data_IF_689675799692
#
_entry.id   IF_689675799692
#
_cell.length_a   1.000
_cell.length_b   1.000
_cell.length_c   1.000
_cell.angle_alpha   90.00
_cell.angle_beta   90.00
_cell.angle_gamma   90.00
#
_symmetry.space_group_name_H-M   'P 1'
#
loop_
_entity.id
_entity.type
_entity.pdbx_description
1 polymer ?
#
# COMPACT_ATOMS: atom_id res chain seq x y z
N UNK A 1 -22.83 -3.56 12.79
CA UNK A 1 -21.62 -4.40 12.37
C UNK A 1 -21.67 -4.93 10.92
N UNK A 2 -22.40 -4.38 10.07
CA UNK A 2 -22.20 -4.98 8.82
C UNK A 2 -20.53 -5.20 8.61
N UNK A 3 -20.42 -6.39 8.55
CA UNK A 3 -18.89 -6.92 7.62
C UNK A 3 -18.77 -7.14 5.88
N UNK A 4 -18.71 -6.17 5.44
CA UNK A 4 -18.65 -5.72 4.39
C UNK A 4 -17.30 -6.24 4.11
N UNK A 5 -16.79 -7.32 3.16
CA UNK A 5 -15.62 -7.49 3.12
C UNK A 5 -15.14 -6.43 1.99
N UNK A 6 -13.66 -5.91 1.94
CA UNK A 6 -13.29 -5.02 0.86
C UNK A 6 -13.58 -5.45 -0.67
N UNK A 7 -14.05 -4.78 -1.67
CA UNK A 7 -14.56 -4.79 -2.87
C UNK A 7 -13.36 -6.17 -3.57
N UNK A 8 -12.06 -6.13 -3.42
CA UNK A 8 -10.57 -6.53 -3.71
C UNK A 8 -10.79 -7.88 -2.81
N UNK A 9 -11.32 -8.28 -2.63
CA UNK A 9 -11.23 -9.77 -1.81
C UNK A 9 -12.60 -10.53 -2.04
N UNK A 10 -12.34 -11.24 -3.68
CA UNK A 10 -12.82 -12.11 -4.18
C UNK A 10 -12.59 -13.18 -3.36
N UNK A 11 -13.14 -13.35 -2.47
CA UNK A 11 -13.08 -14.66 -1.72
C UNK A 11 -12.52 -15.62 -2.67
N UNK A 12 -11.41 -16.52 -2.54
CA UNK A 12 -11.59 -18.00 -2.74
C UNK A 12 -12.70 -18.89 -2.17
N UNK A 13 -13.92 -19.57 -3.24
CA UNK A 13 -14.80 -20.07 -3.17
C UNK A 13 -13.49 -21.26 -2.75
N UNK A 14 -13.13 -21.74 -1.34
CA UNK A 14 -12.85 -23.66 -1.20
C UNK A 14 -14.05 -24.26 -1.57
N UNK A 15 -13.64 -24.58 -3.15
CA UNK A 15 -14.06 -25.96 -3.80
C UNK A 15 -13.65 -27.13 -2.79
N UNK A 16 -14.54 -27.34 -1.86
CA UNK A 16 -14.84 -28.69 -1.38
C UNK A 16 -14.89 -30.15 -3.00
N UNK A 17 -13.34 -30.44 -3.04
CA UNK A 17 -13.13 -31.16 -4.06
C UNK A 17 -12.97 -32.70 -3.05
N UNK A 18 -14.45 -33.98 -3.68
CA UNK A 18 -14.21 -34.94 -2.99
C UNK A 18 -12.99 -35.93 -3.20
N UNK A 19 -12.99 -36.51 -1.76
CA UNK A 19 -11.85 -37.60 -1.82
C UNK A 19 -11.66 -38.37 -3.33
N UNK A 20 -10.56 -38.80 -3.84
CA UNK A 20 -10.81 -40.52 -4.30
C UNK A 20 -9.33 -40.63 -3.94
N UNK A 21 -9.51 -41.97 -3.25
CA UNK A 21 -8.01 -42.84 -3.26
C UNK A 21 -7.34 -42.91 -4.30
N UNK A 22 -6.05 -43.35 -3.15
CA UNK A 22 -5.18 -44.25 -4.02
C UNK A 22 -4.34 -44.56 -4.98
N UNK A 23 -2.89 -44.42 -4.43
CA UNK A 23 -1.97 -44.52 -5.56
C UNK A 23 -0.58 -44.69 -4.72
N UNK A 24 0.30 -45.68 -3.94
CA UNK A 24 1.37 -45.75 -3.03
C UNK A 24 2.26 -46.24 -3.85
N UNK A 25 3.45 -45.26 -4.46
CA UNK A 25 4.60 -45.54 -5.18
C UNK A 25 6.11 -45.53 -4.36
N UNK A 26 6.29 -46.70 -4.40
CA UNK A 26 7.17 -47.04 -3.54
C UNK A 26 8.72 -46.53 -3.91
N UNK A 27 9.74 -46.23 -3.01
CA UNK A 27 11.02 -45.71 -3.29
C UNK A 27 11.45 -46.46 -3.52
N UNK A 28 12.06 -46.59 -5.28
CA UNK A 28 13.08 -47.58 -5.33
C UNK A 28 14.87 -47.29 -4.93
N UNK A 29 15.25 -48.34 -4.56
CA UNK A 29 16.76 -48.16 -4.12
C UNK A 29 17.65 -47.75 -5.24
N UNK A 30 18.45 -46.67 -4.06
CA UNK A 30 20.14 -46.48 -4.29
C UNK A 30 19.91 -45.60 -3.09
N UNK A 31 20.89 -46.45 -2.47
CA UNK A 31 21.53 -46.10 -1.16
C UNK A 31 22.59 -44.59 -1.69
N UNK A 32 22.32 -43.65 -0.70
CA UNK A 32 23.58 -42.72 -0.70
C UNK A 32 23.18 -41.67 0.28
N UNK A 33 22.73 -42.37 1.75
CA UNK A 33 22.59 -40.65 2.68
C UNK A 33 23.94 -41.07 3.33
N UNK A 34 24.58 -40.51 3.00
CA UNK A 34 26.25 -39.98 3.73
C UNK A 34 25.57 -39.54 4.60
N UNK A 35 25.09 -39.17 6.10
CA UNK A 35 25.92 -38.16 7.41
C UNK A 35 27.33 -37.45 7.39
N UNK A 36 27.33 -36.44 6.61
CA UNK A 36 28.87 -35.74 7.15
C UNK A 36 28.44 -34.72 8.51
N UNK A 37 28.32 -35.45 9.75
CA UNK A 37 28.67 -34.66 10.94
C UNK A 37 29.85 -33.32 10.82
N UNK A 38 29.78 -31.81 10.10
CA UNK A 38 30.81 -31.03 10.30
C UNK A 38 30.05 -29.66 11.29
N UNK A 39 30.17 -30.10 12.69
CA UNK A 39 30.09 -28.64 13.54
C UNK A 39 31.05 -27.69 12.56
N UNK A 40 29.83 -26.50 12.34
CA UNK A 40 30.89 -25.25 11.98
C UNK A 40 29.43 -24.29 12.56
N UNK A 41 29.93 -22.96 13.80
CA UNK A 41 29.19 -22.58 14.44
C UNK A 41 29.12 -21.12 13.51
N UNK A 42 28.61 -20.82 12.75
CA UNK A 42 28.64 -19.89 11.60
C UNK A 42 27.38 -18.81 12.35
N UNK A 43 27.98 -17.63 12.62
CA UNK A 43 26.51 -16.99 12.98
C UNK A 43 26.28 -16.49 11.86
N UNK A 44 25.03 -17.30 11.15
CA UNK A 44 24.02 -16.86 10.24
C UNK A 44 23.31 -15.56 10.49
N UNK A 45 23.13 -14.61 10.11
CA UNK A 45 22.58 -13.06 10.46
C UNK A 45 21.73 -13.95 9.15
N UNK A 46 20.55 -13.72 9.77
CA UNK A 46 18.85 -14.00 9.07
C UNK A 46 18.63 -12.93 8.30
N UNK A 47 19.41 -13.21 6.97
CA UNK A 47 18.67 -12.73 5.59
C UNK A 47 17.10 -12.52 5.72
N UNK A 48 16.37 -12.12 6.36
CA UNK A 48 15.07 -11.78 5.76
C UNK A 48 15.13 -11.49 4.69
N UNK A 49 14.13 -11.98 3.67
CA UNK A 49 14.21 -11.73 2.17
C UNK A 49 12.96 -10.52 2.49
N UNK A 50 13.48 -9.20 2.89
CA UNK A 50 12.70 -8.45 3.27
C UNK A 50 11.89 -7.78 2.21
N UNK A 51 10.47 -7.98 1.65
CA UNK A 51 9.70 -7.41 1.05
C UNK A 51 9.11 -6.24 0.49
N UNK A 52 8.97 -5.50 1.86
CA UNK A 52 8.97 -4.27 2.06
C UNK A 52 10.43 -4.11 2.72
N UNK A 53 10.65 -2.65 1.62
CA UNK A 53 12.52 -2.76 1.69
C UNK A 53 12.23 -1.04 2.56
N UNK A 54 13.25 -1.10 3.90
CA UNK A 54 13.18 0.41 3.96
C UNK A 54 14.61 1.12 3.47
N UNK A 55 14.58 1.94 2.89
CA UNK A 55 15.74 2.49 2.67
C UNK A 55 15.68 4.05 2.76
N UNK A 56 14.70 4.43 3.98
CA UNK A 56 14.33 5.55 4.71
C UNK A 56 15.44 6.12 5.19
N UNK A 57 16.78 6.31 5.36
CA UNK A 57 17.70 6.58 6.03
C UNK A 57 17.72 7.73 6.52
N UNK A 58 17.89 8.28 7.63
CA UNK A 58 18.04 9.47 8.53
C UNK A 58 16.63 9.98 8.15
N UNK A 59 15.33 9.17 8.06
CA UNK A 59 14.37 9.36 8.41
C UNK A 59 12.94 8.57 9.51
N UNK A 60 14.21 8.82 10.68
CA UNK A 60 13.46 7.83 11.54
C UNK A 60 12.30 7.67 11.88
N UNK A 61 11.31 8.92 11.73
CA UNK A 61 10.11 8.78 12.14
C UNK A 61 9.74 8.38 10.79
N UNK A 62 9.50 8.39 9.59
CA UNK A 62 9.32 7.88 8.28
C UNK A 62 9.27 6.01 8.13
N UNK A 63 10.37 5.91 8.67
CA UNK A 63 10.76 4.37 8.90
C UNK A 63 10.11 3.33 10.07
N UNK A 64 9.40 4.26 11.08
CA UNK A 64 8.42 3.77 12.44
C UNK A 64 6.99 4.03 11.84
N UNK A 65 6.88 5.20 10.84
CA UNK A 65 5.51 4.60 9.92
C UNK A 65 5.67 3.66 9.45
N UNK A 66 6.55 3.44 8.21
CA UNK A 66 6.58 2.46 7.24
C UNK A 66 6.33 0.76 8.43
N UNK A 67 7.01 0.47 9.44
CA UNK A 67 7.08 -0.67 10.00
C UNK A 67 5.07 -0.85 10.83
N UNK A 68 4.93 0.46 10.79
CA UNK A 68 3.49 0.21 11.31
C UNK A 68 2.64 0.01 10.16
N UNK A 69 2.73 0.34 8.99
CA UNK A 69 1.87 0.11 7.50
C UNK A 69 0.68 -1.67 7.24
N UNK A 70 1.78 -2.06 7.42
CA UNK A 70 2.04 -3.62 7.49
C UNK A 70 0.48 -4.19 8.48
N UNK A 71 0.71 -3.48 9.57
CA UNK A 71 -0.23 -4.08 10.96
C UNK A 71 -1.27 -2.90 11.46
N UNK A 72 -1.14 -1.56 10.78
CA UNK A 72 -2.49 -0.90 10.87
C UNK A 72 -3.85 -1.92 10.81
N UNK A 73 -5.03 -2.18 11.24
CA UNK A 73 -6.27 -2.40 11.25
C UNK A 73 -7.50 -1.86 10.24
N UNK A 74 -6.52 -1.73 8.83
CA UNK A 74 -7.14 -0.88 7.73
C UNK A 74 -7.24 -1.96 6.66
N UNK A 75 -7.70 -2.06 5.40
CA UNK A 75 -8.22 -2.62 4.19
C UNK A 75 -6.35 -2.61 3.63
N UNK A 76 -6.24 -1.48 3.61
CA UNK A 76 -4.89 -1.40 3.20
C UNK A 76 -3.50 -1.58 3.13
N UNK A 77 -3.82 -1.91 4.66
CA UNK A 77 -2.42 -2.57 5.51
C UNK A 77 -2.17 -4.34 5.27
N UNK A 78 -3.51 -4.82 5.21
CA UNK A 78 -3.66 -6.11 5.16
C UNK A 78 -3.73 -6.40 3.02
N UNK A 79 -4.09 -5.61 1.96
CA UNK A 79 -3.78 -5.49 1.35
C UNK A 79 -1.75 -5.06 1.24
N UNK A 80 -1.42 -4.73 1.34
CA UNK A 80 0.11 -4.53 1.31
C UNK A 80 0.62 -5.94 2.14
N UNK A 81 0.62 -6.43 3.37
CA UNK A 81 1.04 -7.42 3.63
C UNK A 81 0.97 -8.92 3.11
N UNK A 82 -0.74 -9.01 2.00
CA UNK A 82 -0.53 -10.15 1.59
C UNK A 82 -0.37 -9.91 -0.27
N UNK A 83 0.12 -8.27 -0.67
CA UNK A 83 1.14 -8.52 -1.42
C UNK A 83 2.59 -8.47 -1.61
N UNK A 84 3.00 -7.97 -0.48
CA UNK A 84 4.43 -7.43 -0.03
C UNK A 84 4.81 -8.41 0.50
N UNK A 85 4.23 -9.04 1.77
CA UNK A 85 4.99 -9.37 2.88
C UNK A 85 5.27 -10.70 2.82
N UNK A 86 3.93 -11.30 2.23
CA UNK A 86 3.90 -12.49 2.14
C UNK A 86 4.19 -13.32 0.68
N UNK A 87 4.46 -12.90 -0.49
CA UNK A 87 5.18 -13.12 -1.62
C UNK A 87 6.72 -12.70 -1.85
N UNK A 88 7.36 -13.82 -1.80
CA UNK A 88 8.74 -13.82 -2.07
C UNK A 88 9.44 -13.37 -3.47
N UNK A 89 8.02 -13.08 -4.44
CA UNK A 89 8.69 -12.97 -5.74
C UNK A 89 7.99 -11.44 -6.02
N UNK A 90 7.65 -10.36 -4.82
CA UNK A 90 6.88 -9.22 -5.05
C UNK A 90 7.95 -8.17 -3.85
N UNK A 91 8.33 -7.67 -4.77
CA UNK A 91 8.55 -6.59 -3.59
C UNK A 91 8.95 -4.80 -3.63
N UNK A 92 8.90 -4.12 -2.94
CA UNK A 92 8.64 -3.07 -2.54
C UNK A 92 9.74 -2.03 -1.89
N UNK A 93 10.17 -1.02 -2.64
CA UNK A 93 11.24 -0.54 -1.82
C UNK A 93 10.97 0.99 -1.67
N UNK A 94 10.86 1.29 -0.16
CA UNK A 94 10.58 3.06 -0.36
C UNK A 94 12.00 3.84 0.05
N UNK A 95 12.01 4.43 -0.50
CA UNK A 95 13.24 5.37 -0.50
C UNK A 95 13.25 7.07 -0.31
N UNK A 96 13.86 7.60 0.32
CA UNK A 96 14.01 9.07 0.63
C UNK A 96 15.09 9.84 -0.96
N UNK A 97 14.26 10.98 -1.93
CA UNK A 97 14.74 11.68 -2.49
C UNK A 97 14.92 13.17 -2.26
N UNK A 98 15.84 13.59 -2.72
CA UNK A 98 16.10 15.14 -2.68
C UNK A 98 15.88 16.15 -4.13
N UNK A 99 15.22 17.47 -3.83
CA UNK A 99 14.76 18.43 -4.83
C UNK A 99 13.65 17.89 -6.00
N UNK A 100 12.44 17.02 -5.19
CA UNK A 100 10.83 16.66 -5.88
C UNK A 100 9.99 17.82 -6.15
N UNK A 101 10.45 19.20 -5.21
CA UNK A 101 9.49 20.37 -5.36
C UNK A 101 7.99 19.92 -4.79
N UNK A 102 7.34 20.45 -5.34
CA UNK A 102 5.41 20.10 -5.21
C UNK A 102 5.34 18.83 -4.96
N UNK A 103 6.00 17.69 -5.44
CA UNK A 103 5.92 15.85 -5.66
C UNK A 103 6.13 15.50 -4.46
N UNK A 104 5.10 14.85 -3.87
CA UNK A 104 5.34 14.37 -2.21
C UNK A 104 6.03 13.09 -2.43
N UNK A 105 5.68 12.25 -3.49
CA UNK A 105 6.06 10.64 -3.63
C UNK A 105 5.66 10.45 -4.87
N UNK A 106 6.69 9.22 -5.60
CA UNK A 106 6.21 8.84 -7.11
C UNK A 106 6.78 7.47 -7.21
N UNK A 107 6.17 6.55 -7.69
CA UNK A 107 6.73 5.24 -8.01
C UNK A 107 7.67 5.47 -8.98
N UNK A 108 9.00 5.34 -8.65
CA UNK A 108 10.12 5.90 -9.68
C UNK A 108 10.59 5.09 -10.90
N UNK A 109 10.47 3.69 -10.23
CA UNK A 109 10.67 2.18 -10.87
C UNK A 109 9.75 0.69 -10.84
N UNK A 110 9.88 -0.02 -11.64
CA UNK A 110 8.71 -0.81 -11.91
C UNK A 110 9.54 -1.95 -13.04
N UNK A 111 10.13 -3.16 -12.29
CA UNK A 111 10.10 -4.12 -13.76
C UNK A 111 9.58 -5.57 -12.80
N UNK A 112 9.14 -6.29 -14.19
CA UNK A 112 8.88 -7.42 -14.00
C UNK A 112 9.56 -8.28 -14.63
N UNK A 113 10.35 -9.50 -13.87
CA UNK A 113 11.56 -10.29 -14.61
C UNK A 113 11.75 -11.43 -13.73
N UNK A 114 11.96 -12.37 -14.80
CA UNK A 114 11.62 -13.86 -14.36
C UNK A 114 10.51 -14.42 -13.09
N UNK A 115 9.29 -14.01 -13.42
CA UNK A 115 9.06 -13.78 -12.78
C UNK A 115 8.58 -13.21 -11.20
N UNK A 116 9.48 -12.33 -11.23
CA UNK A 116 9.95 -11.22 -10.06
C UNK A 116 9.23 -9.86 -10.05
N UNK A 117 8.51 -9.10 -9.70
CA UNK A 117 8.12 -7.86 -9.71
C UNK A 117 8.83 -7.55 -8.17
N UNK A 118 9.65 -6.16 -8.85
CA UNK A 118 10.49 -5.01 -8.37
C UNK A 118 9.65 -3.47 -8.78
N UNK A 119 9.66 -3.01 -7.50
CA UNK A 119 9.57 -1.67 -7.23
C UNK A 119 9.77 -0.55 -6.13
N UNK A 120 10.00 0.94 -6.87
CA UNK A 120 10.58 1.87 -6.00
C UNK A 120 9.39 3.01 -5.93
N UNK A 121 9.96 3.43 -4.67
CA UNK A 121 8.54 4.75 -4.54
C UNK A 121 9.92 5.63 -3.89
N UNK A 122 10.14 6.47 -4.55
CA UNK A 122 10.64 7.79 -4.27
C UNK A 122 10.19 8.95 -3.73
N UNK A 123 10.08 8.94 -2.19
CA UNK A 123 9.69 9.86 -1.15
C UNK A 123 10.22 10.99 -0.75
N UNK A 124 9.55 12.47 -1.04
CA UNK A 124 10.26 13.67 -1.48
C UNK A 124 10.26 14.06 0.30
N UNK A 125 11.94 14.01 -0.04
CA UNK A 125 12.57 14.37 1.18
C UNK A 125 12.31 15.68 2.34
N UNK A 126 11.81 16.40 1.65
CA UNK A 126 10.90 17.73 2.66
C UNK A 126 9.62 17.25 3.29
N UNK A 127 8.92 16.26 2.67
CA UNK A 127 8.03 15.70 3.37
C UNK A 127 7.92 14.84 4.53
N UNK A 128 9.82 14.38 3.99
CA UNK A 128 10.05 12.95 5.22
C UNK A 128 10.35 14.02 6.20
N UNK A 129 10.72 15.11 6.49
CA UNK A 129 11.39 15.91 7.29
C UNK A 129 10.29 17.36 7.82
N UNK A 130 8.89 17.68 7.29
CA UNK A 130 8.04 18.65 7.54
C UNK A 130 6.91 18.13 7.98
N UNK A 131 6.23 17.20 6.88
CA UNK A 131 5.06 16.83 7.04
C UNK A 131 4.57 16.44 8.60
N UNK A 132 3.36 16.19 8.79
CA UNK A 132 2.97 15.31 9.63
C UNK A 132 2.91 13.61 9.73
N UNK A 133 3.01 13.15 10.26
CA UNK A 133 2.91 11.71 10.37
C UNK A 133 1.73 11.00 9.45
N UNK A 134 0.90 11.65 9.71
CA UNK A 134 -0.54 11.46 9.23
C UNK A 134 -0.29 11.32 7.53
N UNK A 135 0.11 12.72 7.29
CA UNK A 135 0.63 13.05 5.85
C UNK A 135 1.68 12.39 5.34
N UNK A 136 2.14 11.89 6.22
CA UNK A 136 3.44 10.42 5.75
C UNK A 136 3.11 9.78 4.96
N UNK A 137 2.23 8.96 5.84
CA UNK A 137 1.54 7.80 6.12
C UNK A 137 0.73 7.78 5.16
N UNK A 138 -0.35 8.96 4.86
CA UNK A 138 -1.19 8.82 3.64
C UNK A 138 -0.69 8.52 2.39
N UNK A 139 0.65 9.44 2.53
CA UNK A 139 1.65 10.05 0.94
C UNK A 139 2.22 8.18 0.29
N UNK A 140 2.92 6.92 1.36
CA UNK A 140 3.24 6.24 1.20
C UNK A 140 2.08 5.24 0.90
N UNK A 141 0.79 5.35 1.14
CA UNK A 141 -0.06 4.26 0.70
C UNK A 141 -0.48 4.81 -0.47
N UNK A 142 -0.73 5.96 -0.38
CA UNK A 142 -1.13 6.61 -1.81
C UNK A 142 0.03 5.82 -3.24
N UNK A 143 1.23 6.26 -2.92
CA UNK A 143 2.20 5.48 -4.07
C UNK A 143 2.24 4.00 -3.99
N UNK A 144 1.82 3.33 -2.95
CA UNK A 144 1.77 1.75 -2.69
C UNK A 144 0.79 1.71 -3.68
N UNK A 145 -0.45 2.20 -3.70
CA UNK A 145 -1.10 2.07 -4.49
C UNK A 145 -0.76 1.87 -6.14
N UNK A 146 -0.05 2.82 -6.55
CA UNK A 146 0.60 3.20 -7.45
C UNK A 146 1.16 1.21 -8.07
N UNK A 147 1.86 1.37 -6.98
CA UNK A 147 2.75 0.02 -7.20
C UNK A 147 2.01 -0.95 -7.13
N UNK A 148 0.99 -1.30 -6.47
CA UNK A 148 -0.36 -2.79 -6.46
C UNK A 148 -0.65 -2.45 -7.78
N UNK A 149 -1.09 -1.46 -8.61
CA UNK A 149 -1.62 -1.51 -9.33
C UNK A 149 -0.82 -1.69 -10.87
N UNK A 150 0.26 -1.65 -10.27
CA UNK A 150 1.43 -2.06 -11.55
C UNK A 150 1.50 -3.63 -11.14
N UNK A 151 1.59 -4.03 -10.26
CA UNK A 151 1.95 -5.12 -10.12
C UNK A 151 0.89 -6.20 -10.67
N UNK A 152 -0.55 -5.82 -10.26
CA UNK A 152 -1.56 -6.57 -10.90
C UNK A 152 -1.65 -6.54 -12.51
N UNK A 153 -1.15 -4.74 -13.32
CA UNK A 153 -0.97 -5.00 -14.67
C UNK A 153 -0.21 -6.18 -14.87
N UNK A 154 0.98 -6.20 -14.22
CA UNK A 154 1.69 -7.05 -15.14
C UNK A 154 1.62 -8.83 -14.75
N UNK A 155 0.51 -9.06 -13.82
CA UNK A 155 0.54 -10.53 -13.35
C UNK A 155 -1.18 -10.92 -14.18
N UNK A 156 -2.41 -10.01 -14.39
CA UNK A 156 -3.52 -10.45 -14.21
C UNK A 156 -3.60 -10.36 -16.08
N UNK A 157 -4.55 -11.20 -16.76
CA UNK A 157 -4.95 -10.96 -18.14
C UNK A 157 -5.58 -9.18 -18.09
N UNK A 158 -6.06 -8.75 -19.54
CA UNK A 158 -5.90 -7.46 -19.68
C UNK A 158 -7.62 -7.07 -19.05
N UNK A 159 -8.21 -7.99 -19.52
CA UNK A 159 -9.79 -8.08 -19.36
C UNK A 159 -10.05 -8.28 -17.65
N UNK A 160 -9.67 -8.93 -16.86
CA UNK A 160 -9.62 -9.23 -15.54
C UNK A 160 -8.73 -7.84 -15.13
N UNK A 161 -7.57 -7.84 -15.64
CA UNK A 161 -7.37 -6.27 -14.46
C UNK A 161 -8.68 -5.38 -14.85
N UNK A 162 -8.89 -4.89 -15.82
CA UNK A 162 -9.86 -3.88 -16.55
C UNK A 162 -11.42 -4.04 -15.61
N UNK A 163 -12.03 -5.17 -15.44
CA UNK A 163 -13.16 -5.68 -14.64
C UNK A 163 -12.69 -5.33 -13.36
N UNK A 164 -11.50 -6.12 -12.65
CA UNK A 164 -11.45 -5.74 -11.20
C UNK A 164 -11.09 -3.78 -10.67
N UNK A 165 -10.47 -3.31 -11.85
CA UNK A 165 -9.73 -1.64 -11.44
C UNK A 165 -9.96 -1.02 -12.87
N UNK A 166 -11.55 -0.76 -12.84
CA UNK A 166 -11.88 -0.32 -13.37
C UNK A 166 -11.76 1.62 -13.91
N UNK A 167 -11.99 2.13 -15.25
CA UNK A 167 -11.16 3.58 -15.53
C UNK A 167 -12.45 4.26 -15.19
N UNK A 168 -12.50 5.19 -13.96
CA UNK A 168 -13.91 5.98 -13.73
C UNK A 168 -13.48 7.61 -13.63
N UNK A 169 -13.61 8.30 -14.22
CA UNK A 169 -13.96 9.73 -14.43
C UNK A 169 -14.22 10.45 -13.16
N UNK A 170 -14.99 10.05 -12.56
CA UNK A 170 -15.66 10.21 -11.49
C UNK A 170 -15.60 9.45 -10.12
N UNK A 171 -15.29 9.67 -9.00
CA UNK A 171 -15.79 9.21 -8.00
C UNK A 171 -17.05 9.21 -7.04
N UNK A 172 -18.04 8.53 -7.13
CA UNK A 172 -19.43 8.59 -6.41
C UNK A 172 -19.45 8.59 -4.98
N UNK A 173 -19.80 9.58 -4.12
CA UNK A 173 -20.45 9.24 -3.04
C UNK A 173 -21.64 9.53 -2.86
N UNK A 174 -22.22 8.09 -2.33
CA UNK A 174 -23.66 7.64 -1.63
C UNK A 174 -24.09 7.52 -0.36
N UNK A 175 -25.15 7.61 -0.23
CA UNK A 175 -25.99 7.73 1.36
C UNK A 175 -26.45 6.39 1.63
N UNK A 176 -26.59 5.88 2.33
CA UNK A 176 -26.64 4.49 3.12
C UNK A 176 -28.07 4.00 2.06
N UNK A 177 -28.69 4.36 1.32
CA UNK A 177 -30.06 4.10 0.58
C UNK A 177 -29.26 3.73 -0.89
N UNK A 178 -27.94 4.23 -1.08
CA UNK A 178 -27.59 4.03 -2.53
C UNK A 178 -27.90 5.15 -3.20
N UNK A 179 -28.24 6.37 -3.14
CA UNK A 179 -28.44 7.31 -3.81
C UNK A 179 -26.95 8.02 -4.07
N UNK A 180 -26.34 8.86 -4.81
CA UNK A 180 -25.05 9.35 -5.47
C UNK A 180 -25.89 10.91 -5.01
N UNK A 181 -24.83 11.20 -3.54
CA UNK A 181 -25.32 12.74 -3.30
C UNK A 181 -23.82 13.43 -3.80
N UNK A 182 -22.68 13.13 -4.41
CA UNK A 182 -21.45 13.70 -4.66
C UNK A 182 -20.74 13.12 -5.47
N UNK A 183 -20.24 13.67 -6.16
CA UNK A 183 -19.23 13.32 -7.35
C UNK A 183 -18.44 14.21 -7.42
N UNK A 184 -16.94 13.23 -7.30
CA UNK A 184 -15.65 14.02 -7.56
C UNK A 184 -15.03 13.76 -8.98
N UNK A 185 -14.47 14.63 -9.69
CA UNK A 185 -13.56 14.64 -11.05
C UNK A 185 -12.34 13.77 -10.75
N UNK A 186 -11.97 12.63 -11.17
CA UNK A 186 -10.58 12.42 -11.19
C UNK A 186 -9.69 12.54 -11.58
N UNK A 187 -8.07 12.79 -10.96
CA UNK A 187 -6.93 13.23 -12.20
C UNK A 187 -6.58 11.93 -13.09
N UNK A 188 -6.50 12.52 -14.37
CA UNK A 188 -6.21 11.41 -15.18
C UNK A 188 -5.70 9.77 -15.01
N UNK A 189 -4.47 10.34 -14.33
CA UNK A 189 -3.40 8.93 -13.91
C UNK A 189 -3.92 8.19 -12.82
N UNK A 190 -4.72 8.98 -11.76
CA UNK A 190 -5.91 8.43 -10.99
C UNK A 190 -7.47 7.43 -11.30
N UNK A 191 -7.37 7.48 -12.35
CA UNK A 191 -8.99 6.99 -12.86
C UNK A 191 -9.54 5.75 -11.83
N UNK A 192 -8.59 4.91 -11.49
CA UNK A 192 -8.60 3.47 -11.25
C UNK A 192 -8.01 3.05 -9.50
N UNK A 193 -8.38 4.62 -8.83
CA UNK A 193 -8.23 5.00 -7.99
C UNK A 193 -9.40 5.17 -6.90
N UNK A 194 -10.72 5.55 -7.51
CA UNK A 194 -11.97 6.03 -6.78
C UNK A 194 -12.13 4.78 -5.91
N UNK A 195 -12.20 3.31 -5.73
CA UNK A 195 -12.46 2.94 -4.56
C UNK A 195 -11.31 2.79 -3.77
N UNK A 196 -10.35 2.97 -3.74
CA UNK A 196 -9.35 3.00 -2.85
C UNK A 196 -9.09 4.49 -1.81
N UNK A 197 -10.08 5.29 -2.09
CA UNK A 197 -9.99 6.86 -1.52
C UNK A 197 -10.69 7.15 0.21
N UNK A 198 -11.89 5.71 0.31
CA UNK A 198 -12.24 5.53 1.39
C UNK A 198 -11.22 4.62 2.01
N UNK A 199 -10.44 3.55 0.78
CA UNK A 199 -9.30 2.86 2.14
C UNK A 199 -8.04 3.73 2.60
N UNK A 200 -7.57 4.87 1.69
CA UNK A 200 -6.47 5.80 1.91
C UNK A 200 -7.48 6.65 3.76
N UNK A 201 -8.69 7.23 3.53
CA UNK A 201 -9.27 7.75 4.61
C UNK A 201 -9.22 7.14 5.64
N UNK A 202 -9.69 5.39 6.00
CA UNK A 202 -9.60 4.62 6.93
C UNK A 202 -8.25 4.52 7.42
N UNK A 203 -7.10 4.49 6.68
CA UNK A 203 -5.50 4.17 7.15
C UNK A 203 -5.11 5.02 7.42
N UNK A 204 -6.02 6.23 7.97
CA UNK A 204 -5.18 7.64 8.18
C UNK A 204 -6.20 7.89 9.72
N UNK A 205 -7.42 7.25 10.09
CA UNK A 205 -8.59 7.15 11.28
C UNK A 205 -7.60 6.25 12.13
N UNK A 206 -7.54 4.96 11.49
CA UNK A 206 -6.69 3.58 12.12
C UNK A 206 -5.33 3.98 12.79
N UNK A 207 -4.74 5.03 12.20
CA UNK A 207 -3.40 5.65 12.35
C UNK A 207 -3.55 6.36 13.49
N UNK A 208 -4.67 7.26 13.58
CA UNK A 208 -4.35 8.40 14.49
C UNK A 208 -6.40 8.36 14.52
N UNK A 209 -6.78 7.85 15.60
CA UNK A 209 -8.15 8.23 15.88
C UNK A 209 -8.78 9.06 16.20
N UNK A 210 -8.12 10.38 16.89
CA UNK A 210 -8.53 11.38 16.71
C UNK A 210 -8.74 12.66 16.22
N UNK A 211 -7.95 11.63 14.92
CA UNK A 211 -8.84 12.93 13.40
C UNK A 211 -9.98 12.51 12.79
N UNK A 212 -10.31 13.91 12.59
CA UNK A 212 -12.18 14.07 12.26
C UNK A 212 -12.11 12.81 10.88
N UNK A 213 -13.25 12.33 10.45
CA UNK A 213 -13.58 11.65 9.45
C UNK A 213 -13.12 12.84 8.39
N UNK A 214 -13.56 14.23 8.35
CA UNK A 214 -13.70 15.05 7.54
C UNK A 214 -12.09 15.56 7.14
N UNK A 215 -11.72 15.88 8.36
CA UNK A 215 -9.81 16.13 7.81
C UNK A 215 -9.37 15.09 7.34
N UNK A 216 -9.55 13.59 7.85
CA UNK A 216 -8.62 12.38 6.97
C UNK A 216 -9.46 12.29 5.76
N UNK A 217 -10.39 12.62 5.10
CA UNK A 217 -11.00 12.73 3.59
C UNK A 217 -10.14 13.57 3.30
N UNK A 218 -9.69 15.20 3.66
CA UNK A 218 -8.77 15.73 3.02
C UNK A 218 -7.70 15.64 2.97
N UNK A 219 -6.80 14.66 3.32
CA UNK A 219 -5.62 13.99 3.11
C UNK A 219 -5.45 13.20 1.84
N UNK A 220 -6.88 11.83 2.54
CA UNK A 220 -7.29 10.54 1.31
C UNK A 220 -7.26 11.43 0.30
N UNK A 221 -8.06 12.35 -0.73
CA UNK A 221 -8.39 13.17 -1.56
C UNK A 221 -7.11 13.80 -2.40
N UNK A 222 -5.74 13.81 -1.86
CA UNK A 222 -4.93 14.53 -2.14
C UNK A 222 -4.22 14.11 -3.28
N UNK A 223 -4.23 15.11 -4.55
CA UNK A 223 -3.39 14.35 -5.22
C UNK A 223 -4.05 13.28 -6.59
N UNK A 224 -5.36 13.45 -5.79
CA UNK A 224 -6.44 12.06 -6.39
C UNK A 224 -7.56 13.04 -7.11
N UNK A 225 -7.89 13.80 -6.69
CA UNK A 225 -9.36 14.82 -6.89
C UNK A 225 -8.98 15.78 -7.39
N UNK A 226 -9.75 15.94 -8.84
CA UNK A 226 -8.82 17.54 -9.70
C UNK A 226 -9.24 19.21 -8.87
N UNK A 227 -10.17 19.31 -7.66
CA UNK A 227 -10.97 20.07 -7.33
C UNK A 227 -11.24 19.50 -6.12
N UNK A 228 -10.40 20.15 -4.99
CA UNK A 228 -10.89 19.97 -3.64
C UNK A 228 -11.47 21.39 -3.13
N UNK A 229 -11.97 21.48 -2.18
CA UNK A 229 -12.46 23.05 -1.69
C UNK A 229 -10.77 23.56 -1.24
N UNK A 230 -11.40 24.91 -1.10
CA UNK A 230 -10.00 25.87 -0.61
C UNK A 230 -9.89 25.40 0.69
N UNK A 231 -11.02 25.13 1.71
CA UNK A 231 -10.66 24.36 3.29
C UNK A 231 -9.48 23.64 3.06
N UNK A 232 -10.06 22.42 2.05
CA UNK A 232 -9.18 21.20 2.03
C UNK A 232 -7.61 21.07 1.68
N UNK A 233 -7.59 22.61 0.41
CA UNK A 233 -6.44 22.67 -0.05
C UNK A 233 -5.76 22.90 1.66
N UNK A 234 -6.49 24.16 2.11
CA UNK A 234 -5.49 24.46 3.03
C UNK A 234 -4.94 23.30 4.39
N UNK A 235 -5.74 22.36 4.72
CA UNK A 235 -5.23 21.29 5.28
C UNK A 235 -4.48 20.55 4.62
N UNK A 236 -4.20 20.33 3.47
CA UNK A 236 -3.19 19.80 3.06
C UNK A 236 -1.70 20.47 3.10
N UNK A 237 -2.36 21.59 2.50
CA UNK A 237 -0.49 22.34 2.84
C UNK A 237 0.20 22.49 4.41
N UNK A 238 -0.97 22.86 5.32
CA UNK A 238 -0.53 22.87 6.82
C UNK A 238 -0.17 21.83 7.08
N UNK A 239 -0.96 20.33 6.52
CA UNK A 239 -0.01 18.82 6.97
C UNK A 239 1.05 18.79 6.73
N UNK A 240 0.90 19.39 5.43
CA UNK A 240 2.81 18.50 4.21
C UNK A 240 3.45 19.99 4.90
N UNK A 241 3.63 20.52 5.50
CA UNK A 241 4.61 21.39 5.89
C UNK A 241 4.22 22.21 7.15
N UNK A 242 4.83 21.45 8.50
CA UNK A 242 4.40 21.76 10.23
C UNK A 242 5.22 22.90 10.78
N UNK A 243 5.92 23.58 9.80
CA UNK A 243 6.88 25.54 9.98
C UNK A 243 5.88 25.97 10.24
N UNK A 244 4.30 26.13 9.41
CA UNK A 244 3.58 27.01 9.72
C UNK A 244 2.68 27.13 10.81
N UNK A 245 2.84 25.79 11.56
CA UNK A 245 2.06 25.77 13.06
C UNK A 245 0.66 25.82 12.62
N UNK A 246 0.37 25.53 11.60
CA UNK A 246 -1.52 25.63 11.36
C UNK A 246 -1.85 23.54 11.37
N UNK A 247 -0.47 23.01 11.94
CA UNK A 247 -1.73 21.05 11.30
C UNK A 247 -2.12 21.39 12.44
N UNK A 248 -2.91 19.86 12.34
CA UNK A 248 -2.93 19.22 13.52
C UNK A 248 -2.59 17.61 13.69
N UNK A 249 -2.36 17.03 12.64
CA UNK A 249 -2.18 15.79 12.83
C UNK A 249 -0.36 16.00 13.64
N UNK A 250 -0.01 14.64 13.75
CA UNK A 250 1.47 14.19 14.73
C UNK A 250 2.73 15.08 14.02
N UNK A 251 3.11 15.58 14.51
CA UNK A 251 4.41 16.23 13.87
C UNK A 251 5.70 14.97 14.45
N UNK A 252 6.28 14.74 13.42
CA UNK A 252 7.92 14.03 13.28
C UNK A 252 8.62 14.67 14.34
N UNK A 253 8.94 13.95 15.72
CA UNK A 253 10.18 14.12 16.65
C UNK A 253 11.93 14.69 15.96
#
# INVERSE_FOLDING_TARGET
>A
HINRRPWWDTGKQSSKGDDASAGGGKCGEYNDCKKDDRGGSGGGGESQNKKIIDSLKGYKCAQDILKQMPNLNNDLARLLKDTFDTNDKVNITFKAKEGMGSVDGIKSFTEYKNGVFNTTIDLNADVLKYATQEYILVTMYHEFIHAYLSYQVSTLPYDQYTAKFPKVSEYEVKDSNGNIIKKYALIKDHKNYGSFIESLKNSIISFNPVITSSYAEALAKNGIIKRITENKSKINKNERDTRNNEYKGKKCP
#
